data_IF_139698114982
#
_entry.id   IF_139698114982
#
_cell.length_a   1.000
_cell.length_b   1.000
_cell.length_c   1.000
_cell.angle_alpha   90.00
_cell.angle_beta   90.00
_cell.angle_gamma   90.00
#
_symmetry.space_group_name_H-M   'P 1'
#
loop_
_entity.id
_entity.type
_entity.pdbx_description
1 polymer ?
#
# COMPACT_ATOMS: atom_id res chain seq x y z
N UNK A 1 -26.87 -42.63 19.65
CA UNK A 1 -27.03 -41.30 19.18
C UNK A 1 -26.55 -41.25 18.12
N UNK A 2 -27.03 -40.84 16.87
CA UNK A 2 -26.24 -41.02 15.50
C UNK A 2 -25.42 -39.15 16.51
N UNK A 3 -23.77 -39.53 16.17
CA UNK A 3 -22.49 -38.42 15.72
C UNK A 3 -23.50 -37.96 14.53
N UNK A 4 -23.93 -35.95 14.57
CA UNK A 4 -23.74 -35.14 13.44
C UNK A 4 -22.36 -34.44 13.44
N UNK A 5 -21.95 -35.00 12.75
CA UNK A 5 -20.76 -34.43 12.28
C UNK A 5 -20.98 -32.95 11.57
N UNK A 6 -20.93 -32.04 12.25
CA UNK A 6 -20.53 -30.30 10.86
C UNK A 6 -18.88 -30.15 10.54
N UNK A 7 -19.40 -30.33 9.26
CA UNK A 7 -17.71 -29.78 8.29
C UNK A 7 -17.33 -28.11 8.69
N UNK A 8 -16.36 -28.33 9.60
CA UNK A 8 -15.64 -26.93 9.72
C UNK A 8 -14.92 -26.57 8.52
N UNK A 9 -14.99 -24.59 8.58
CA UNK A 9 -14.26 -24.07 7.28
C UNK A 9 -12.83 -24.76 7.28
N UNK A 10 -12.25 -24.95 6.36
CA UNK A 10 -10.60 -25.10 6.21
C UNK A 10 -9.88 -23.47 6.40
N UNK A 11 -9.84 -22.77 7.97
CA UNK A 11 -8.95 -21.58 7.80
C UNK A 11 -8.48 -21.14 7.55
N UNK A 12 -7.31 -22.21 7.52
CA UNK A 12 -6.23 -21.58 6.69
C UNK A 12 -5.75 -21.37 5.08
N UNK A 13 -6.90 -21.83 4.64
CA UNK A 13 -7.21 -22.00 3.27
C UNK A 13 -8.04 -20.35 2.92
N UNK A 14 -8.95 -20.33 3.88
CA UNK A 14 -9.60 -19.15 3.66
C UNK A 14 -8.38 -17.74 3.81
N UNK A 15 -8.12 -17.76 5.27
CA UNK A 15 -7.13 -16.68 5.56
C UNK A 15 -6.25 -16.64 4.73
N UNK A 16 -5.57 -17.62 3.63
CA UNK A 16 -4.34 -17.28 2.70
C UNK A 16 -5.54 -16.51 1.71
N UNK A 17 -6.58 -16.69 1.45
CA UNK A 17 -7.37 -15.59 0.21
C UNK A 17 -7.48 -14.71 0.56
N UNK A 18 -8.09 -14.45 1.74
CA UNK A 18 -8.58 -12.90 2.59
C UNK A 18 -7.36 -12.22 2.45
N UNK A 19 -6.01 -12.96 3.09
CA UNK A 19 -5.04 -12.08 3.00
C UNK A 19 -3.93 -11.64 1.69
N UNK A 20 -4.51 -11.58 0.84
CA UNK A 20 -4.61 -11.64 -0.96
C UNK A 20 -4.79 -9.88 -1.08
N UNK A 21 -3.90 -9.29 -1.58
CA UNK A 21 -4.34 -8.27 -1.68
C UNK A 21 -4.63 -8.17 -3.26
N UNK A 22 -5.67 -7.23 -3.75
CA UNK A 22 -5.98 -7.13 -5.01
C UNK A 22 -5.26 -6.18 -6.24
N UNK A 23 -4.72 -7.34 -7.30
CA UNK A 23 -3.74 -6.62 -8.13
C UNK A 23 -4.55 -6.93 -9.68
N UNK A 24 -4.83 -5.54 -10.26
CA UNK A 24 -4.97 -5.38 -11.50
C UNK A 24 -4.55 -6.51 -12.34
N UNK A 25 -4.29 -7.14 -13.60
CA UNK A 25 -3.64 -7.88 -14.47
C UNK A 25 -4.24 -8.04 -15.78
N UNK A 26 -3.85 -7.73 -16.83
CA UNK A 26 -3.94 -8.09 -18.55
C UNK A 26 -4.58 -9.37 -19.27
N UNK A 27 -3.20 -10.29 -18.59
CA UNK A 27 -2.05 -11.25 -18.88
C UNK A 27 -2.11 -12.02 -17.51
N UNK A 28 -2.21 -13.09 -17.40
CA UNK A 28 -1.45 -13.88 -16.34
C UNK A 28 -0.40 -13.92 -16.23
N UNK A 29 0.60 -13.59 -17.14
CA UNK A 29 2.29 -13.34 -16.89
C UNK A 29 2.46 -12.12 -16.89
N UNK A 30 1.31 -11.05 -16.52
CA UNK A 30 2.05 -10.00 -15.71
C UNK A 30 2.26 -10.22 -14.92
N UNK A 31 1.58 -10.80 -13.58
CA UNK A 31 1.76 -11.26 -12.26
C UNK A 31 2.42 -12.24 -12.16
N UNK A 32 3.41 -12.67 -11.19
CA UNK A 32 4.34 -14.07 -11.48
C UNK A 32 4.57 -14.49 -10.08
N UNK A 33 4.69 -15.42 -10.46
CA UNK A 33 4.84 -16.70 -8.98
C UNK A 33 3.96 -16.26 -7.98
N UNK A 34 5.28 -15.89 -7.01
CA UNK A 34 5.09 -14.85 -5.77
C UNK A 34 4.09 -13.60 -5.41
N UNK A 35 4.24 -12.97 -6.70
CA UNK A 35 2.84 -12.31 -6.68
C UNK A 35 1.72 -12.58 -6.41
N UNK A 36 1.81 -13.86 -7.27
CA UNK A 36 0.07 -14.34 -7.10
C UNK A 36 -0.17 -15.23 -5.69
N UNK A 37 0.80 -15.23 -5.16
CA UNK A 37 0.73 -15.57 -3.54
C UNK A 37 0.31 -14.32 -2.93
N UNK A 38 0.72 -13.32 -3.04
CA UNK A 38 0.63 -11.50 -2.97
C UNK A 38 -1.10 -11.36 -2.77
N UNK A 39 -0.84 -11.18 -4.42
CA UNK A 39 -2.29 -10.64 -4.73
C UNK A 39 -3.03 -11.94 -5.80
N UNK A 40 -4.47 -11.68 -5.72
CA UNK A 40 -5.41 -11.97 -6.40
C UNK A 40 -5.71 -11.69 -7.65
N UNK A 41 -5.55 -11.86 -8.74
CA UNK A 41 -5.45 -11.38 -10.12
C UNK A 41 -6.37 -12.42 -10.57
N UNK A 42 -7.23 -11.86 -11.65
CA UNK A 42 -7.70 -12.39 -12.87
C UNK A 42 -7.21 -11.41 -14.15
N UNK A 43 -7.18 -12.40 -15.20
CA UNK A 43 -6.34 -11.33 -16.26
C UNK A 43 -7.34 -10.74 -16.82
N UNK A 44 -7.05 -9.82 -17.31
CA UNK A 44 -8.29 -8.99 -18.30
C UNK A 44 -9.45 -8.35 -17.32
N UNK A 45 -9.34 -8.30 -16.28
CA UNK A 45 -10.06 -7.93 -15.02
C UNK A 45 -9.52 -6.40 -14.20
N UNK A 46 -10.13 -5.72 -15.07
CA UNK A 46 -9.54 -3.94 -14.79
C UNK A 46 -10.08 -3.39 -14.23
N UNK A 47 -11.15 -4.09 -13.45
CA UNK A 47 -11.73 -3.11 -12.58
C UNK A 47 -11.65 -4.42 -11.18
N UNK A 48 -11.72 -2.99 -10.00
CA UNK A 48 -10.84 -3.55 -8.48
C UNK A 48 -12.37 -4.09 -7.95
N UNK A 49 -13.52 -3.60 -8.24
CA UNK A 49 -14.74 -3.92 -7.50
C UNK A 49 -14.95 -5.27 -7.76
N UNK A 50 -15.13 -5.77 -9.39
CA UNK A 50 -15.01 -7.03 -10.29
C UNK A 50 -14.06 -7.84 -9.58
N UNK A 51 -12.69 -7.67 -9.23
CA UNK A 51 -11.53 -8.79 -8.68
C UNK A 51 -12.14 -9.21 -7.54
N UNK A 52 -12.48 -7.97 -6.89
CA UNK A 52 -13.16 -8.35 -5.05
C UNK A 52 -14.11 -9.09 -5.15
N UNK A 53 -15.41 -8.76 -6.03
CA UNK A 53 -16.61 -9.67 -6.20
C UNK A 53 -15.68 -11.38 -6.10
N UNK A 54 -15.20 -11.28 -7.14
CA UNK A 54 -14.81 -12.70 -7.50
C UNK A 54 -13.95 -13.48 -6.15
N UNK A 55 -13.01 -12.13 -6.05
CA UNK A 55 -12.27 -13.08 -5.21
C UNK A 55 -13.22 -13.53 -3.10
N UNK A 56 -14.33 -12.46 -3.09
CA UNK A 56 -15.42 -12.80 -2.15
C UNK A 56 -16.28 -14.04 -2.94
N UNK A 57 -16.20 -14.63 -3.96
CA UNK A 57 -17.06 -15.97 -4.21
C UNK A 57 -16.32 -17.54 -4.48
N UNK A 58 -14.49 -17.07 -4.46
CA UNK A 58 -13.62 -17.96 -4.53
C UNK A 58 -13.87 -18.50 -3.16
N UNK A 59 -13.11 -17.51 -2.13
CA UNK A 59 -13.79 -17.49 -0.78
C UNK A 59 -14.99 -18.15 0.23
N UNK A 60 -15.50 -17.97 -0.41
CA UNK A 60 -16.80 -18.17 -0.35
C UNK A 60 -17.32 -19.84 -0.06
N UNK A 61 -16.80 -19.98 -1.89
CA UNK A 61 -16.44 -21.50 -2.13
C UNK A 61 -15.87 -22.58 -1.62
N UNK A 62 -14.90 -21.93 -0.77
CA UNK A 62 -13.92 -22.60 0.51
C UNK A 62 -14.58 -22.61 1.53
N UNK A 63 -15.23 -21.38 2.28
CA UNK A 63 -15.68 -21.65 3.45
C UNK A 63 -16.66 -22.65 3.55
N UNK A 64 -18.07 -22.71 2.71
CA UNK A 64 -19.24 -23.33 2.04
C UNK A 64 -18.91 -24.91 1.30
N UNK A 65 -17.54 -25.11 1.13
CA UNK A 65 -17.74 -26.17 0.09
C UNK A 65 -18.65 -26.68 -1.09
N UNK A 66 -18.44 -25.42 -1.70
CA UNK A 66 -19.30 -25.06 -2.80
C UNK A 66 -18.90 -25.88 -3.55
N UNK A 67 -19.88 -26.00 -5.15
CA UNK A 67 -19.21 -26.73 -6.01
C UNK A 67 -19.36 -25.58 -6.99
N UNK A 68 -18.51 -26.04 -7.94
CA UNK A 68 -17.92 -25.59 -9.64
C UNK A 68 -19.33 -24.85 -9.86
N UNK A 69 -20.91 -25.77 -9.79
CA UNK A 69 -21.81 -25.71 -10.77
C UNK A 69 -22.47 -24.36 -10.03
N UNK A 70 -22.63 -24.51 -8.78
CA UNK A 70 -23.14 -23.26 -7.68
C UNK A 70 -22.46 -22.02 -7.99
N UNK A 71 -20.78 -22.55 -7.78
CA UNK A 71 -20.12 -20.74 -8.10
C UNK A 71 -20.15 -19.97 -9.41
N UNK A 72 -20.57 -21.26 -10.62
CA UNK A 72 -20.70 -20.69 -11.71
C UNK A 72 -22.05 -19.99 -11.57
N UNK A 73 -22.98 -20.06 -11.49
CA UNK A 73 -24.36 -20.14 -11.34
C UNK A 73 -24.82 -18.79 -10.27
N UNK A 74 -23.75 -18.62 -9.74
CA UNK A 74 -23.53 -17.69 -9.09
C UNK A 74 -23.08 -16.41 -9.34
N UNK A 75 -21.73 -16.29 -9.71
CA UNK A 75 -21.01 -15.48 -10.39
C UNK A 75 -21.52 -15.16 -11.74
N UNK A 76 -21.77 -16.39 -12.35
CA UNK A 76 -21.93 -15.26 -13.85
C UNK A 76 -23.07 -14.33 -14.34
N UNK A 77 -24.62 -14.47 -13.83
CA UNK A 77 -24.85 -13.22 -13.92
C UNK A 77 -24.26 -11.81 -13.83
N UNK A 78 -23.38 -12.23 -12.91
CA UNK A 78 -23.03 -10.67 -11.84
C UNK A 78 -22.03 -10.29 -12.84
N UNK A 79 -21.20 -11.12 -13.32
CA UNK A 79 -20.26 -11.05 -14.64
C UNK A 79 -20.75 -9.98 -16.02
N UNK A 80 -22.16 -11.26 -16.23
CA UNK A 80 -22.78 -10.65 -17.62
C UNK A 80 -22.82 -9.38 -17.60
N UNK A 81 -23.74 -9.22 -16.46
CA UNK A 81 -24.31 -7.72 -16.09
C UNK A 81 -23.29 -6.83 -15.72
N UNK A 82 -22.15 -7.26 -15.59
CA UNK A 82 -21.01 -6.29 -15.42
C UNK A 82 -19.90 -6.34 -17.07
N UNK A 83 -20.51 -6.91 -17.94
CA UNK A 83 -20.14 -6.88 -19.34
C UNK A 83 -18.72 -7.36 -19.14
N UNK A 84 -18.35 -8.20 -18.54
CA UNK A 84 -16.98 -9.25 -18.56
C UNK A 84 -17.55 -10.35 -18.55
N UNK A 85 -18.40 -10.83 -20.31
CA UNK A 85 -18.53 -11.85 -20.51
C UNK A 85 -18.07 -11.95 -22.19
N UNK A 86 -18.38 -13.27 -22.94
CA UNK A 86 -18.07 -13.76 -24.20
C UNK A 86 -16.78 -12.62 -24.66
N UNK A 87 -16.32 -12.51 -25.70
CA UNK A 87 -15.46 -11.53 -26.41
C UNK A 87 -15.68 -10.55 -26.48
N UNK A 88 -14.76 -9.95 -26.28
CA UNK A 88 -14.27 -8.18 -26.50
C UNK A 88 -13.23 -7.69 -27.32
N UNK A 89 -13.19 -6.83 -27.89
CA UNK A 89 -12.24 -6.30 -28.19
C UNK A 89 -11.83 -5.44 -27.28
N UNK A 90 -10.62 -5.59 -27.35
CA UNK A 90 -10.02 -4.85 -26.29
C UNK A 90 -8.13 -4.10 -26.84
N UNK A 91 -7.70 -3.00 -26.41
CA UNK A 91 -6.62 -2.75 -26.83
C UNK A 91 -5.63 -3.25 -25.38
N UNK A 92 -4.07 -4.14 -25.86
CA UNK A 92 -3.56 -4.66 -24.56
C UNK A 92 -2.67 -3.51 -24.19
N UNK A 93 -2.61 -3.27 -23.09
CA UNK A 93 -2.25 -1.96 -22.53
C UNK A 93 -0.41 -1.82 -22.78
N UNK A 94 0.20 -3.00 -22.96
CA UNK A 94 1.21 -2.81 -22.89
C UNK A 94 1.93 -2.51 -24.31
N UNK A 95 1.11 -2.95 -25.32
CA UNK A 95 1.61 -3.22 -26.56
C UNK A 95 0.58 -2.14 -27.47
N UNK A 96 -0.28 -1.64 -26.97
CA UNK A 96 -1.24 -0.54 -28.00
C UNK A 96 -2.31 -1.65 -28.81
N UNK A 97 -2.00 -3.04 -28.65
CA UNK A 97 -2.41 -3.50 -30.10
C UNK A 97 -3.99 -3.76 -29.35
N UNK A 98 -5.00 -3.65 -30.83
CA UNK A 98 -6.36 -4.30 -30.61
C UNK A 98 -6.45 -5.55 -30.94
N UNK A 99 -6.83 -6.36 -30.08
CA UNK A 99 -6.89 -7.82 -30.44
C UNK A 99 -8.59 -8.23 -29.70
N UNK A 100 -9.25 -9.06 -30.50
CA UNK A 100 -9.78 -9.93 -29.52
C UNK A 100 -9.82 -10.99 -28.31
N UNK A 101 -10.60 -10.27 -27.12
CA UNK A 101 -9.80 -10.79 -25.82
C UNK A 101 -11.11 -11.71 -25.63
N UNK A 102 -10.94 -12.75 -25.52
CA UNK A 102 -12.09 -13.50 -24.79
C UNK A 102 -12.11 -12.92 -22.84
N UNK A 103 -12.88 -12.53 -22.12
CA UNK A 103 -13.43 -12.27 -21.02
C UNK A 103 -13.74 -13.40 -19.99
N UNK A 104 -15.04 -13.22 -19.62
CA UNK A 104 -15.62 -14.39 -19.03
C UNK A 104 -16.15 -15.88 -20.17
N UNK A 105 -16.20 -16.64 -19.42
CA UNK A 105 -16.80 -18.26 -19.78
C UNK A 105 -16.76 -19.04 -19.17
N UNK A 106 -17.58 -20.43 -19.50
CA UNK A 106 -18.01 -21.26 -18.20
C UNK A 106 -16.47 -22.38 -18.34
N UNK A 107 -15.87 -22.12 -19.42
CA UNK A 107 -14.44 -23.12 -18.91
C UNK A 107 -13.34 -21.77 -17.97
N UNK A 108 -13.48 -20.70 -18.33
CA UNK A 108 -12.34 -19.55 -17.57
C UNK A 108 -13.04 -19.71 -15.79
N UNK A 109 -14.34 -19.80 -15.62
CA UNK A 109 -14.72 -19.82 -14.15
C UNK A 109 -14.24 -21.05 -13.86
N UNK A 110 -13.96 -21.84 -14.44
CA UNK A 110 -13.86 -23.63 -14.11
C UNK A 110 -12.04 -23.36 -14.25
N UNK A 111 -11.07 -22.94 -14.63
CA UNK A 111 -10.04 -22.08 -14.34
C UNK A 111 -9.89 -21.58 -13.03
N UNK A 112 -10.38 -20.39 -13.01
CA UNK A 112 -10.50 -19.42 -11.64
C UNK A 112 -10.64 -19.97 -10.52
N UNK A 113 -11.78 -20.98 -10.35
CA UNK A 113 -12.08 -21.75 -9.48
C UNK A 113 -10.92 -22.90 -8.80
N UNK A 114 -10.66 -23.50 -10.09
CA UNK A 114 -9.82 -24.96 -9.61
C UNK A 114 -8.16 -24.39 -9.59
N UNK A 115 -7.97 -23.20 -9.87
CA UNK A 115 -6.59 -22.37 -9.53
C UNK A 115 -6.72 -22.12 -8.68
N UNK A 116 -7.51 -21.12 -8.22
CA UNK A 116 -7.48 -20.63 -6.66
C UNK A 116 -7.63 -21.20 -5.42
N UNK A 117 -9.03 -22.74 -5.56
CA UNK A 117 -9.13 -23.09 -4.61
C UNK A 117 -7.53 -24.45 -4.31
N UNK A 118 -7.17 -24.97 -5.53
CA UNK A 118 -5.91 -25.92 -5.32
C UNK A 118 -4.63 -25.11 -4.69
N UNK A 119 -4.37 -23.85 -5.17
CA UNK A 119 -3.35 -22.82 -4.37
C UNK A 119 -3.97 -22.21 -3.09
N UNK A 120 -5.17 -22.41 -2.41
CA UNK A 120 -5.53 -21.82 -1.08
C UNK A 120 -5.23 -23.22 -0.14
N UNK A 121 -5.65 -24.33 -0.47
CA UNK A 121 -5.67 -25.69 0.54
C UNK A 121 -4.23 -25.68 0.44
N UNK A 122 -3.66 -25.78 -0.95
CA UNK A 122 -2.34 -26.16 -0.69
C UNK A 122 -1.26 -25.51 0.20
N UNK A 123 -1.75 -24.08 0.55
CA UNK A 123 -1.01 -23.14 1.01
C UNK A 123 -1.39 -23.20 2.80
N UNK A 124 -2.76 -23.75 2.70
CA UNK A 124 -2.93 -24.09 4.23
C UNK A 124 -2.48 -25.70 5.04
N UNK A 125 -2.22 -26.39 4.04
CA UNK A 125 -1.99 -27.39 3.99
C UNK A 125 -0.46 -27.24 4.60
N UNK A 126 0.11 -26.54 3.91
CA UNK A 126 1.52 -25.94 3.65
C UNK A 126 1.44 -25.53 5.89
N UNK A 127 0.68 -24.83 6.06
CA UNK A 127 0.74 -24.16 7.51
C UNK A 127 0.63 -25.69 8.27
N UNK A 128 -0.21 -26.05 8.05
CA UNK A 128 -0.62 -27.48 8.99
C UNK A 128 0.52 -28.10 8.87
N UNK A 129 1.43 -28.63 7.72
CA UNK A 129 2.74 -29.39 8.27
C UNK A 129 3.78 -28.81 8.91
N UNK A 130 3.88 -27.68 8.61
CA UNK A 130 5.31 -26.60 10.12
C UNK A 130 4.52 -27.13 11.30
N UNK A 131 3.03 -26.65 11.27
CA UNK A 131 2.99 -27.03 13.08
C UNK A 131 2.97 -28.31 13.71
N UNK A 132 2.94 -29.42 12.13
CA UNK A 132 2.98 -30.88 12.89
C UNK A 132 4.18 -31.29 12.83
N UNK A 133 5.19 -30.60 11.83
CA UNK A 133 6.48 -30.72 11.56
C UNK A 133 7.41 -31.58 12.97
N UNK A 134 7.31 -31.63 14.09
CA UNK A 134 7.87 -31.89 15.17
C UNK A 134 7.61 -33.30 15.14
N UNK A 135 6.37 -33.94 15.02
CA UNK A 135 6.04 -34.92 14.92
C UNK A 135 5.68 -36.22 13.42
N UNK A 136 5.70 -34.83 12.62
CA UNK A 136 5.65 -35.50 11.17
C UNK A 136 6.41 -34.72 10.42
N UNK A 137 7.84 -35.14 10.21
CA UNK A 137 8.71 -34.43 9.92
C UNK A 137 8.94 -34.51 7.85
N UNK A 138 8.46 -35.48 7.37
CA UNK A 138 8.05 -35.82 5.96
C UNK A 138 7.26 -35.55 5.23
N UNK A 139 7.50 -35.07 4.14
CA UNK A 139 5.99 -34.72 3.30
C UNK A 139 6.67 -36.05 2.18
N UNK A 140 5.27 -36.46 1.47
CA UNK A 140 5.24 -37.22 0.45
C UNK A 140 4.40 -37.04 -0.80
N UNK A 141 5.32 -36.91 -1.84
CA UNK A 141 4.59 -36.39 -3.10
C UNK A 141 3.35 -37.64 -3.65
N UNK A 142 2.08 -36.84 -4.25
CA UNK A 142 1.29 -37.99 -4.35
C UNK A 142 0.58 -37.68 -5.68
N UNK A 143 0.32 -38.54 -6.67
CA UNK A 143 -0.77 -38.23 -7.82
C UNK A 143 -1.95 -39.12 -7.31
N UNK A 144 -2.92 -38.79 -8.57
CA UNK A 144 -4.11 -39.26 -8.67
C UNK A 144 -4.13 -40.54 -9.16
N UNK A 145 -3.01 -41.13 -9.56
CA UNK A 145 -2.05 -42.13 -10.70
C UNK A 145 -3.12 -42.50 -12.03
N UNK A 146 -3.92 -41.83 -12.67
CA UNK A 146 -4.56 -42.08 -13.44
C UNK A 146 -4.15 -41.49 -14.97
N UNK A 147 -4.81 -41.55 -16.04
CA UNK A 147 -4.36 -41.36 -17.50
C UNK A 147 -3.94 -39.69 -17.72
N UNK A 148 -4.51 -39.02 -16.67
CA UNK A 148 -4.79 -37.10 -16.99
C UNK A 148 -3.17 -36.71 -16.12
N UNK A 149 -2.60 -37.85 -15.17
CA UNK A 149 -1.61 -37.23 -15.06
C UNK A 149 -0.60 -36.97 -15.71
N UNK A 150 0.56 -36.03 -15.81
CA UNK A 150 1.34 -35.53 -16.18
C UNK A 150 2.56 -36.29 -16.16
N UNK A 151 3.13 -36.84 -17.25
CA UNK A 151 4.28 -37.98 -17.21
C UNK A 151 5.31 -37.34 -16.07
N UNK A 152 5.78 -36.56 -16.18
CA UNK A 152 6.83 -36.04 -14.94
C UNK A 152 6.67 -36.42 -13.69
N UNK A 153 5.09 -36.09 -13.48
CA UNK A 153 4.50 -35.61 -11.90
C UNK A 153 4.37 -37.30 -11.75
N UNK A 154 4.05 -38.54 -12.53
CA UNK A 154 4.20 -39.78 -12.36
C UNK A 154 5.27 -40.22 -11.43
N UNK A 155 6.66 -39.41 -12.28
CA UNK A 155 7.95 -39.88 -12.24
C UNK A 155 8.22 -39.25 -10.58
N UNK A 156 7.31 -38.36 -9.77
CA UNK A 156 7.29 -38.01 -8.84
C UNK A 156 6.56 -38.54 -7.67
N UNK A 157 5.61 -39.68 -8.51
CA UNK A 157 4.79 -40.42 -7.52
C UNK A 157 5.40 -40.97 -6.04
N UNK A 158 5.82 -40.49 -4.87
CA UNK A 158 6.22 -41.14 -3.81
C UNK A 158 7.41 -40.80 -3.32
N UNK A 159 7.90 -39.52 -4.11
CA UNK A 159 9.10 -38.52 -3.27
C UNK A 159 8.70 -38.27 -1.73
N UNK A 160 9.29 -38.55 -0.95
CA UNK A 160 8.85 -38.55 0.44
C UNK A 160 10.28 -38.08 0.91
N UNK A 161 10.60 -36.45 1.52
CA UNK A 161 11.14 -35.55 1.75
C UNK A 161 11.26 -35.22 3.35
N UNK A 162 12.40 -34.72 3.76
CA UNK A 162 12.14 -33.91 4.78
C UNK A 162 11.28 -32.63 4.74
N UNK A 163 10.50 -31.95 5.24
CA UNK A 163 9.71 -30.85 5.16
C UNK A 163 10.71 -29.36 5.12
N UNK A 164 12.08 -29.75 5.09
CA UNK A 164 12.36 -28.42 5.00
C UNK A 164 13.10 -28.53 3.52
N UNK A 165 13.47 -29.28 2.59
CA UNK A 165 14.07 -30.42 1.71
C UNK A 165 13.61 -28.69 0.30
N UNK A 166 14.98 -28.37 -0.02
CA UNK A 166 14.78 -27.60 -1.03
C UNK A 166 14.00 -27.98 -2.58
N UNK A 167 13.74 -29.01 -2.67
CA UNK A 167 12.78 -30.00 -3.81
C UNK A 167 11.52 -28.80 -3.83
N UNK A 168 11.09 -29.08 -1.92
CA UNK A 168 9.59 -28.66 -2.10
C UNK A 168 9.48 -26.96 -2.55
N UNK A 169 10.63 -26.45 -2.73
CA UNK A 169 10.21 -24.72 -3.17
C UNK A 169 9.88 -24.72 -4.78
N UNK A 170 10.42 -25.76 -5.14
CA UNK A 170 9.72 -25.17 -6.59
C UNK A 170 8.69 -26.84 -7.19
N UNK A 171 8.90 -28.33 -6.44
CA UNK A 171 7.55 -29.16 -6.58
C UNK A 171 6.63 -28.92 -5.63
N UNK A 172 6.22 -28.61 -5.38
CA UNK A 172 5.17 -28.73 -3.97
C UNK A 172 3.92 -28.07 -4.58
N UNK A 173 2.85 -28.94 -4.79
CA UNK A 173 1.62 -28.94 -5.49
C UNK A 173 0.77 -27.80 -4.96
N UNK A 174 -0.02 -27.15 -6.36
CA UNK A 174 -0.11 -27.34 -8.00
C UNK A 174 1.38 -27.51 -8.24
N UNK A 175 1.78 -28.01 -9.19
CA UNK A 175 2.19 -27.44 -10.03
C UNK A 175 2.42 -27.05 -11.99
N UNK A 176 1.15 -26.73 -11.81
CA UNK A 176 0.50 -26.37 -13.01
C UNK A 176 -0.98 -26.12 -12.94
N UNK A 177 -1.29 -25.85 -13.86
CA UNK A 177 -3.15 -25.63 -14.85
C UNK A 177 -3.08 -27.16 -14.15
N UNK A 178 -4.66 -27.23 -13.94
CA UNK A 178 -5.59 -28.50 -13.22
C UNK A 178 -4.51 -29.70 -12.91
N UNK A 179 -3.29 -29.18 -12.01
CA UNK A 179 -2.51 -29.88 -11.30
C UNK A 179 -4.03 -30.68 -10.34
N UNK A 180 -3.76 -32.38 -10.18
CA UNK A 180 -4.18 -32.96 -9.13
C UNK A 180 -3.72 -33.94 -7.89
N UNK A 181 -2.18 -33.36 -7.90
CA UNK A 181 -0.97 -34.31 -7.59
C UNK A 181 -1.64 -33.10 -6.09
N UNK A 182 -1.08 -33.98 -5.02
CA UNK A 182 -1.07 -33.86 -3.36
C UNK A 182 0.12 -33.75 -2.90
N UNK A 183 0.58 -32.86 -1.39
CA UNK A 183 1.47 -33.83 -0.52
C UNK A 183 0.69 -33.98 0.61
N UNK A 184 1.31 -34.60 1.74
CA UNK A 184 0.91 -34.63 2.79
C UNK A 184 2.05 -35.68 3.81
N UNK A 185 2.04 -34.51 5.51
CA UNK A 185 2.85 -34.78 6.02
C UNK A 185 2.71 -36.40 6.73
N UNK A 186 3.75 -37.22 7.05
CA UNK A 186 3.90 -38.53 7.69
C UNK A 186 5.24 -37.94 8.07
N UNK A 187 5.15 -39.64 9.66
CA UNK A 187 6.53 -39.77 9.94
C UNK A 187 6.95 -41.28 9.15
N UNK A 188 7.88 -41.56 9.86
CA UNK A 188 8.86 -42.56 9.26
C UNK A 188 8.10 -43.97 9.55
N UNK A 189 7.45 -44.21 10.58
CA UNK A 189 6.40 -45.13 10.56
C UNK A 189 5.06 -45.12 9.80
N UNK A 190 4.75 -44.15 9.34
CA UNK A 190 3.71 -43.82 8.32
C UNK A 190 4.24 -44.31 7.05
N UNK A 191 5.67 -43.96 6.59
CA UNK A 191 6.04 -44.14 5.26
C UNK A 191 6.59 -45.42 5.37
N UNK A 192 6.80 -46.23 6.53
CA UNK A 192 7.11 -48.01 6.70
C UNK A 192 6.03 -48.60 5.77
N UNK A 193 4.77 -48.59 7.04
CA UNK A 193 3.39 -48.89 6.89
C UNK A 193 2.62 -48.67 5.15
N UNK A 194 3.21 -47.40 4.47
CA UNK A 194 2.68 -47.56 2.64
C UNK A 194 4.21 -48.51 2.17
N UNK A 195 5.09 -48.38 2.06
CA UNK A 195 6.09 -49.01 2.00
C UNK A 195 5.28 -50.72 1.91
N UNK A 196 4.93 -51.10 3.10
CA UNK A 196 4.68 -52.20 3.14
C UNK A 196 3.40 -52.90 2.70
N UNK A 197 2.43 -51.82 2.40
CA UNK A 197 1.40 -51.88 1.97
C UNK A 197 1.53 -51.38 0.02
N UNK A 198 2.45 -51.35 -0.70
CA UNK A 198 3.48 -51.78 -1.81
C UNK A 198 3.40 -50.51 -2.77
N UNK A 199 3.14 -49.13 -1.60
CA UNK A 199 3.41 -47.96 -1.95
C UNK A 199 4.42 -47.55 -2.18
N UNK A 200 5.22 -46.89 -3.67
CA UNK A 200 6.29 -46.41 -3.54
C UNK A 200 6.72 -45.25 -2.37
N UNK A 201 8.33 -45.59 -1.89
CA UNK A 201 8.43 -44.00 -0.60
C UNK A 201 9.77 -44.07 -1.54
N UNK A 202 10.57 -43.02 -1.70
CA UNK A 202 11.60 -42.90 -2.27
C UNK A 202 12.14 -41.64 -1.43
N UNK A 203 13.49 -41.82 -0.96
CA UNK A 203 13.92 -40.28 -0.05
C UNK A 203 15.09 -39.99 -0.70
N UNK A 204 15.40 -39.83 -1.44
CA UNK A 204 16.28 -38.74 -2.82
C UNK A 204 15.14 -38.05 -3.94
N UNK A 205 16.07 -37.19 -3.45
CA UNK A 205 15.25 -35.74 -4.39
C UNK A 205 15.49 -36.18 -5.13
N UNK A 206 14.65 -36.22 -6.73
CA UNK A 206 15.27 -36.25 -7.97
C UNK A 206 15.70 -35.42 -8.85
N UNK A 207 16.90 -35.73 -9.78
CA UNK A 207 17.47 -34.84 -10.23
C UNK A 207 16.66 -33.59 -10.63
N UNK A 208 16.66 -32.34 -10.93
CA UNK A 208 15.60 -31.51 -11.20
C UNK A 208 16.21 -30.53 -12.37
N UNK A 209 15.87 -31.33 -13.74
CA UNK A 209 16.27 -30.77 -15.22
C UNK A 209 15.63 -29.19 -15.63
N UNK A 210 15.96 -28.00 -15.88
CA UNK A 210 15.57 -27.18 -16.09
C UNK A 210 15.52 -26.86 -17.51
N UNK A 211 14.56 -26.04 -18.27
CA UNK A 211 14.04 -25.37 -18.87
C UNK A 211 14.48 -24.30 -19.11
N UNK A 212 14.85 -23.28 -20.47
CA UNK A 212 14.61 -21.70 -20.12
C UNK A 212 12.97 -21.49 -21.12
N UNK A 213 12.52 -20.57 -20.21
CA UNK A 213 10.94 -20.17 -20.74
C UNK A 213 11.15 -18.91 -21.11
N UNK A 214 11.31 -18.41 -22.36
CA UNK A 214 11.15 -16.72 -22.51
C UNK A 214 9.62 -16.20 -22.06
N UNK A 215 9.42 -15.66 -21.25
CA UNK A 215 7.73 -14.51 -21.10
C UNK A 215 7.45 -14.11 -22.68
N UNK A 216 6.51 -14.55 -23.23
CA UNK A 216 6.18 -14.01 -24.68
C UNK A 216 5.57 -12.43 -24.74
N UNK A 217 5.82 -12.25 -23.40
CA UNK A 217 5.02 -10.53 -23.26
C UNK A 217 5.95 -9.76 -22.88
N UNK A 218 6.78 -10.12 -21.67
CA UNK A 218 7.99 -9.15 -21.29
C UNK A 218 9.10 -9.38 -21.70
N UNK A 219 9.29 -10.36 -22.38
CA UNK A 219 10.66 -11.06 -23.31
C UNK A 219 11.37 -11.29 -22.02
N UNK A 220 11.23 -11.53 -21.00
CA UNK A 220 12.05 -11.99 -20.01
C UNK A 220 12.69 -13.92 -19.98
N UNK A 221 13.56 -14.27 -20.38
CA UNK A 221 13.90 -15.51 -19.90
C UNK A 221 14.16 -15.99 -18.69
N UNK A 222 13.39 -17.23 -18.27
CA UNK A 222 13.23 -17.79 -16.64
C UNK A 222 13.41 -19.08 -17.41
N UNK A 223 14.29 -19.81 -15.67
CA UNK A 223 15.10 -21.39 -15.91
C UNK A 223 13.74 -21.63 -14.97
N UNK A 224 12.99 -23.01 -15.97
CA UNK A 224 11.61 -23.16 -15.17
C UNK A 224 11.90 -24.98 -15.29
N UNK A 225 11.82 -25.71 -13.80
CA UNK A 225 11.94 -26.94 -13.53
C UNK A 225 11.20 -27.58 -14.62
N UNK A 226 11.51 -28.61 -15.61
CA UNK A 226 10.70 -29.40 -16.12
C UNK A 226 9.70 -30.02 -15.91
N UNK A 227 8.30 -29.92 -16.45
CA UNK A 227 7.32 -31.09 -15.34
C UNK A 227 6.55 -29.81 -14.78
N UNK A 228 6.98 -28.21 -14.47
CA UNK A 228 6.17 -27.37 -13.79
C UNK A 228 5.86 -26.19 -14.90
N UNK A 229 4.84 -26.08 -14.60
CA UNK A 229 4.05 -24.88 -15.62
C UNK A 229 4.11 -23.42 -14.77
N UNK A 230 4.99 -22.34 -16.27
CA UNK A 230 5.30 -21.00 -15.75
C UNK A 230 4.43 -20.69 -14.66
N UNK A 231 4.32 -19.63 -13.07
CA UNK A 231 3.50 -19.48 -12.25
C UNK A 231 3.18 -20.17 -12.03
N UNK A 232 3.68 -21.39 -11.53
CA UNK A 232 3.86 -22.62 -10.31
C UNK A 232 4.95 -23.27 -9.89
N UNK A 233 5.95 -22.60 -10.13
CA UNK A 233 7.20 -22.55 -9.82
C UNK A 233 7.89 -22.39 -9.11
N UNK A 234 6.60 -21.87 -7.38
CA UNK A 234 6.80 -21.37 -6.03
C UNK A 234 6.01 -22.73 -4.86
N UNK A 235 6.46 -22.53 -3.79
CA UNK A 235 5.68 -23.18 -2.88
C UNK A 235 4.41 -22.29 -2.03
N UNK A 236 3.29 -21.98 -2.63
CA UNK A 236 2.51 -21.53 -2.16
C UNK A 236 2.23 -21.44 -0.53
N UNK A 237 2.50 -22.37 0.10
CA UNK A 237 2.56 -22.16 1.60
C UNK A 237 3.73 -20.96 2.03
N UNK A 238 5.02 -21.60 1.59
CA UNK A 238 6.34 -20.63 1.71
C UNK A 238 5.81 -19.27 1.50
N UNK A 239 5.57 -18.87 0.15
CA UNK A 239 5.53 -17.68 -0.27
C UNK A 239 4.44 -17.20 0.40
N UNK A 240 3.27 -17.26 1.04
CA UNK A 240 2.42 -17.44 1.80
C UNK A 240 3.09 -16.75 3.55
N UNK A 241 4.31 -17.58 4.13
CA UNK A 241 5.00 -17.06 5.22
C UNK A 241 6.10 -15.85 4.83
N UNK A 242 6.75 -16.06 3.74
CA UNK A 242 7.25 -14.69 3.39
C UNK A 242 7.01 -13.31 3.33
N UNK A 243 5.48 -13.38 3.04
CA UNK A 243 4.87 -12.03 2.73
C UNK A 243 4.30 -11.76 4.40
N UNK A 244 3.77 -12.81 4.97
CA UNK A 244 3.47 -12.30 6.30
C UNK A 244 4.88 -11.45 6.98
N UNK A 245 5.85 -12.39 6.98
CA UNK A 245 7.18 -11.80 7.82
C UNK A 245 8.00 -10.46 7.15
N UNK A 246 7.33 -10.22 5.83
CA UNK A 246 7.11 -8.86 5.38
C UNK A 246 6.49 -8.08 5.83
N UNK A 247 5.31 -8.21 5.73
CA UNK A 247 4.15 -6.98 6.47
C UNK A 247 4.96 -7.18 7.91
N UNK A 248 5.03 -8.36 8.52
CA UNK A 248 5.44 -8.05 10.16
C UNK A 248 6.66 -7.11 10.10
N UNK A 249 7.72 -6.97 9.18
CA UNK A 249 8.96 -6.77 9.47
C UNK A 249 8.74 -4.55 9.32
N UNK A 250 7.35 -4.20 7.98
CA UNK A 250 7.16 -3.39 7.15
C UNK A 250 6.22 -2.38 8.64
N UNK A 251 5.53 -3.82 9.36
CA UNK A 251 4.63 -2.80 10.29
C UNK A 251 5.63 -2.59 11.27
N UNK A 252 6.12 -3.53 11.78
CA UNK A 252 7.95 -3.39 12.51
C UNK A 252 8.62 -1.86 12.60
N UNK A 253 8.67 -1.57 11.07
CA UNK A 253 9.32 -0.74 10.39
C UNK A 253 8.75 0.63 10.84
N UNK A 254 6.80 0.61 10.86
CA UNK A 254 6.46 1.42 10.79
C UNK A 254 5.81 1.96 11.96
N UNK A 255 5.81 0.67 13.07
CA UNK A 255 5.84 1.06 14.42
C UNK A 255 7.35 1.40 15.27
N UNK A 256 8.14 0.98 14.59
CA UNK A 256 9.74 1.62 15.01
C UNK A 256 9.71 3.16 14.65
N UNK A 257 9.40 3.54 13.60
CA UNK A 257 8.77 4.98 12.90
C UNK A 257 8.01 6.04 13.70
N UNK A 258 7.22 5.28 14.09
CA UNK A 258 6.23 6.09 15.18
C UNK A 258 6.42 6.04 16.55
N UNK A 259 7.68 5.31 16.47
CA UNK A 259 8.35 5.41 18.32
C UNK A 259 9.37 6.48 17.88
N UNK A 260 10.19 6.83 16.79
CA UNK A 260 11.56 7.72 16.65
C UNK A 260 11.04 8.62 16.68
N UNK A 261 11.44 9.82 17.72
CA UNK A 261 11.52 11.54 18.04
C UNK A 261 11.60 12.03 16.70
N UNK A 262 11.16 11.95 15.89
CA UNK A 262 11.46 12.40 14.22
C UNK A 262 10.27 13.95 15.00
N UNK A 263 10.56 15.14 14.07
CA UNK A 263 10.25 16.41 14.29
C UNK A 263 8.87 16.52 13.56
N UNK A 264 7.56 16.59 13.93
CA UNK A 264 6.65 17.07 13.01
C UNK A 264 5.63 16.47 12.11
N UNK A 265 5.25 15.40 12.23
CA UNK A 265 4.18 14.68 11.89
C UNK A 265 2.95 14.86 11.21
N UNK A 266 2.75 15.72 13.35
CA UNK A 266 1.28 16.47 13.31
C UNK A 266 0.96 17.81 13.16
N UNK A 267 1.77 18.65 12.60
CA UNK A 267 1.94 20.10 12.31
C UNK A 267 1.45 20.32 11.15
N UNK A 268 2.36 19.57 10.40
CA UNK A 268 1.36 19.52 8.46
C UNK A 268 -0.02 18.77 8.59
N UNK A 269 -0.31 17.88 9.39
CA UNK A 269 -1.67 17.38 9.47
C UNK A 269 -2.54 18.81 10.01
N UNK A 270 -2.27 19.71 11.06
CA UNK A 270 -2.93 20.78 11.71
C UNK A 270 -2.97 21.55 10.79
N UNK A 271 -1.70 21.69 10.05
CA UNK A 271 -1.89 22.96 8.89
C UNK A 271 -3.20 22.28 7.92
N UNK A 272 -3.12 20.96 7.46
CA UNK A 272 -4.40 21.23 6.17
C UNK A 272 -5.96 21.14 7.17
N UNK A 273 -5.80 21.08 8.30
CA UNK A 273 -6.80 20.88 8.78
C UNK A 273 -7.48 22.40 8.85
N UNK A 274 -6.72 23.20 9.45
CA UNK A 274 -6.67 24.93 9.19
C UNK A 274 -7.38 25.42 7.99
N UNK A 275 -6.28 24.92 6.68
CA UNK A 275 -6.47 25.20 5.74
C UNK A 275 -7.98 25.55 5.42
N UNK A 276 -8.88 24.41 5.47
CA UNK A 276 -10.36 23.99 5.10
C UNK A 276 -11.15 24.64 6.27
N UNK A 277 -10.22 25.62 6.99
CA UNK A 277 -11.55 26.26 8.53
C UNK A 277 -12.20 27.69 7.29
N UNK A 278 -13.32 28.28 7.36
CA UNK A 278 -14.07 29.40 7.23
C UNK A 278 -13.68 30.69 8.28
N UNK A 279 -13.15 30.45 8.89
CA UNK A 279 -12.24 31.48 9.93
C UNK A 279 -11.20 31.30 10.83
N UNK A 280 -10.68 32.43 11.13
CA UNK A 280 -9.25 31.97 11.18
C UNK A 280 -9.03 31.28 12.47
N UNK A 281 -8.37 29.76 11.89
CA UNK A 281 -8.04 28.66 13.17
C UNK A 281 -6.60 28.45 13.53
N UNK A 282 -6.00 28.34 14.42
CA UNK A 282 -4.66 28.23 14.57
C UNK A 282 -4.10 27.08 15.99
N UNK A 283 -3.07 26.75 16.06
CA UNK A 283 -2.64 26.08 17.10
C UNK A 283 -1.24 26.29 17.07
N UNK A 284 -1.13 26.21 19.22
CA UNK A 284 0.30 26.43 19.53
C UNK A 284 0.58 24.99 19.80
N UNK A 285 1.92 24.60 19.31
CA UNK A 285 2.24 23.52 19.49
C UNK A 285 3.71 23.31 19.98
N UNK A 286 3.80 22.32 21.04
CA UNK A 286 5.55 22.01 21.34
C UNK A 286 6.72 21.62 20.24
N UNK A 287 7.92 21.74 20.89
CA UNK A 287 8.95 21.06 19.95
C UNK A 287 8.62 19.69 19.56
N UNK A 288 7.81 19.01 20.74
CA UNK A 288 7.60 17.55 20.22
C UNK A 288 6.71 17.83 19.04
N UNK A 289 5.54 18.46 18.91
CA UNK A 289 4.03 18.52 18.24
C UNK A 289 3.29 18.10 18.48
N UNK A 290 3.31 18.22 20.54
CA UNK A 290 2.05 18.12 20.62
C UNK A 290 1.06 19.47 20.72
N UNK A 291 -0.35 19.21 20.64
CA UNK A 291 -1.12 19.96 20.95
C UNK A 291 -1.20 21.24 21.85
N UNK A 292 -0.59 21.98 22.11
CA UNK A 292 -0.80 22.91 24.08
C UNK A 292 -2.29 23.35 23.90
N UNK A 293 -2.53 24.28 22.61
CA UNK A 293 -3.76 25.58 22.78
C UNK A 293 -4.06 25.51 21.22
N UNK A 294 -5.78 25.13 21.15
CA UNK A 294 -6.40 25.96 19.95
C UNK A 294 -6.55 27.01 20.30
N UNK A 295 -6.62 28.10 18.90
CA UNK A 295 -6.78 29.17 18.58
C UNK A 295 -7.90 29.07 17.83
N UNK A 296 -8.85 30.11 17.56
CA UNK A 296 -10.11 30.44 17.55
C UNK A 296 -10.47 31.91 17.15
N UNK A 297 -10.67 32.61 16.02
CA UNK A 297 -10.84 33.60 15.59
C UNK A 297 -12.23 34.08 14.76
N UNK A 298 -12.06 34.88 14.27
CA UNK A 298 -13.28 35.44 13.49
C UNK A 298 -13.12 35.23 12.00
N UNK A 299 -13.43 35.98 11.09
CA UNK A 299 -13.37 36.10 9.79
C UNK A 299 -11.68 36.40 9.32
N UNK A 300 -11.48 37.44 10.28
CA UNK A 300 -10.03 38.45 9.63
C UNK A 300 -9.03 38.02 10.72
N UNK A 301 -9.05 37.85 12.14
CA UNK A 301 -7.90 38.14 13.13
C UNK A 301 -8.35 37.12 14.07
N UNK A 302 -7.02 36.65 14.82
CA UNK A 302 -7.43 35.81 16.06
C UNK A 302 -6.63 36.77 17.24
N UNK A 303 -7.71 36.97 18.14
CA UNK A 303 -7.65 37.88 19.58
C UNK A 303 -5.86 36.65 20.60
N UNK A 304 -5.23 37.23 20.66
CA UNK A 304 -4.63 36.74 21.44
C UNK A 304 -4.13 37.72 23.15
N UNK A 305 -5.00 37.30 23.82
CA UNK A 305 -4.94 37.62 24.97
C UNK A 305 -3.62 37.15 26.23
N UNK A 306 -3.33 37.71 27.40
CA UNK A 306 -2.18 37.49 27.93
C UNK A 306 -1.81 35.87 28.27
N UNK A 307 -2.66 35.00 28.49
CA UNK A 307 -2.74 33.70 28.83
C UNK A 307 -2.28 33.05 27.67
N UNK A 308 -2.94 33.25 26.60
CA UNK A 308 -2.56 32.38 25.06
C UNK A 308 -1.24 32.64 24.96
N UNK A 309 -1.20 34.61 25.01
CA UNK A 309 0.21 34.59 24.69
C UNK A 309 1.96 34.50 25.56
N UNK A 310 1.21 33.77 26.33
CA UNK A 310 2.03 33.47 27.21
C UNK A 310 2.61 32.22 26.90
N UNK A 311 1.91 31.15 26.64
CA UNK A 311 1.38 29.70 25.91
C UNK A 311 2.58 29.63 24.31
N UNK A 312 2.60 31.05 23.79
CA UNK A 312 3.63 30.96 22.40
C UNK A 312 4.68 30.87 22.53
N UNK A 313 5.34 31.10 24.22
CA UNK A 313 6.67 31.24 24.10
C UNK A 313 7.74 29.99 23.99
N UNK A 314 8.60 30.24 23.35
CA UNK A 314 9.32 29.04 22.94
C UNK A 314 8.71 27.34 22.12
N UNK A 315 7.38 28.17 21.25
CA UNK A 315 6.78 27.42 20.75
C UNK A 315 6.46 27.62 19.25
N UNK A 316 6.14 26.45 18.66
CA UNK A 316 5.74 26.57 17.11
C UNK A 316 4.01 27.38 17.45
N UNK A 317 3.73 28.00 16.57
CA UNK A 317 2.51 29.23 16.30
C UNK A 317 2.11 28.73 15.01
N UNK A 318 1.06 27.88 14.28
CA UNK A 318 0.23 28.09 13.01
C UNK A 318 -1.19 28.76 13.07
N UNK A 319 -1.60 29.11 12.13
CA UNK A 319 -2.64 29.78 11.73
C UNK A 319 -3.42 29.16 10.07
N UNK A 320 -4.09 29.87 9.70
CA UNK A 320 -4.91 29.79 8.29
C UNK A 320 -5.16 31.45 8.28
N UNK A 321 -5.11 31.67 6.65
CA UNK A 321 -5.73 32.64 6.57
C UNK A 321 -6.79 32.47 5.68
N UNK A 322 -7.81 33.25 6.03
CA UNK A 322 -9.14 32.98 4.55
C UNK A 322 -8.70 33.83 3.51
N UNK A 323 -7.96 34.25 3.57
CA UNK A 323 -7.52 35.34 1.89
C UNK A 323 -5.99 35.00 1.78
N UNK A 324 -6.01 34.75 0.35
CA UNK A 324 -4.77 34.76 0.18
C UNK A 324 -3.65 35.66 0.07
N UNK A 325 -2.56 35.48 1.18
CA UNK A 325 -1.10 36.20 1.85
C UNK A 325 -0.28 35.30 2.46
N UNK A 326 0.68 36.44 2.66
CA UNK A 326 1.51 36.08 3.70
C UNK A 326 1.27 36.35 5.24
N UNK A 327 2.09 36.87 6.17
CA UNK A 327 1.97 37.23 7.05
C UNK A 327 1.15 38.70 7.24
N UNK A 328 0.47 39.13 8.21
CA UNK A 328 0.20 40.40 8.36
C UNK A 328 1.19 41.29 9.14
N UNK A 329 1.69 41.92 9.27
CA UNK A 329 2.36 43.02 10.48
C UNK A 329 1.81 42.34 11.52
N UNK A 330 0.82 41.99 12.10
CA UNK A 330 0.08 41.98 13.36
C UNK A 330 0.46 40.33 13.74
N UNK A 331 0.71 39.43 13.00
CA UNK A 331 0.62 38.37 13.28
C UNK A 331 2.59 38.38 13.68
N UNK A 332 3.54 39.04 13.08
CA UNK A 332 4.77 38.94 14.09
C UNK A 332 5.35 40.01 14.52
N UNK A 333 4.07 40.35 14.78
CA UNK A 333 4.20 41.52 16.15
C UNK A 333 4.16 40.85 17.36
N UNK A 334 2.86 39.78 17.12
CA UNK A 334 2.63 39.34 18.55
C UNK A 334 3.36 37.50 18.44
N UNK A 335 4.02 37.49 17.59
CA UNK A 335 5.20 36.40 17.66
C UNK A 335 6.37 37.08 17.94
N UNK A 336 6.88 38.07 17.75
CA UNK A 336 7.76 38.98 18.10
C UNK A 336 7.78 39.57 20.27
N UNK A 337 6.16 39.55 20.44
CA UNK A 337 6.27 40.47 21.79
C UNK A 337 5.84 38.60 22.86
N UNK A 338 5.42 38.17 22.36
CA UNK A 338 5.50 36.56 23.06
C UNK A 338 6.32 35.45 22.80
N UNK A 339 7.40 35.81 21.81
CA UNK A 339 8.57 35.10 21.69
C UNK A 339 8.46 33.65 21.05
N UNK A 340 7.78 33.98 20.04
CA UNK A 340 7.57 32.37 19.38
C UNK A 340 8.64 31.85 19.16
N UNK A 341 9.23 30.47 18.92
CA UNK A 341 10.20 29.41 18.73
C UNK A 341 9.53 30.05 16.35
N UNK A 342 8.68 29.67 16.29
CA UNK A 342 8.65 29.76 14.72
C UNK A 342 6.54 30.38 14.82
N UNK A 343 6.27 31.71 13.94
CA UNK A 343 4.91 31.68 13.51
C UNK A 343 5.25 31.12 11.99
N UNK A 344 3.77 30.29 11.81
CA UNK A 344 3.30 30.29 10.67
C UNK A 344 2.29 30.50 10.14
N UNK A 345 1.76 30.79 8.94
CA UNK A 345 0.37 30.85 8.43
C UNK A 345 0.34 29.71 6.99
N UNK A 346 -0.68 29.32 6.97
CA UNK A 346 -1.13 28.37 5.56
C UNK A 346 -2.25 29.28 4.69
N UNK A 347 -2.26 29.67 3.48
CA UNK A 347 -3.56 29.64 3.22
C UNK A 347 -4.20 28.57 1.76
N UNK A 348 -4.71 29.71 0.74
CA UNK A 348 -5.37 28.29 -0.06
C UNK A 348 -3.98 27.38 -0.72
N UNK A 349 -2.97 28.14 -0.81
CA UNK A 349 -1.49 27.97 -2.09
C UNK A 349 -0.50 27.80 -1.26
N UNK A 350 -0.26 28.28 -0.61
CA UNK A 350 1.19 28.36 0.23
C UNK A 350 1.05 27.97 2.18
N UNK A 351 2.38 27.42 2.31
CA UNK A 351 2.74 27.31 3.95
C UNK A 351 3.67 28.47 3.98
N UNK A 352 3.51 29.69 4.79
CA UNK A 352 4.36 30.56 4.78
C UNK A 352 4.84 29.86 6.71
N UNK A 353 6.35 30.64 7.02
CA UNK A 353 7.12 30.31 8.07
C UNK A 353 8.48 31.59 8.42
N UNK A 354 7.58 31.97 9.56
CA UNK A 354 9.26 32.93 9.73
C UNK A 354 9.63 32.09 11.40
N UNK A 355 10.76 32.48 11.45
CA UNK A 355 11.61 32.32 12.57
C UNK A 355 12.87 33.39 12.51
N UNK A 356 12.56 33.94 14.35
CA UNK A 356 13.66 35.03 14.95
C UNK A 356 15.41 34.33 14.29
N UNK A 357 15.80 35.81 14.81
CA UNK A 357 17.14 35.63 13.96
C UNK A 357 17.81 35.33 15.69
N UNK A 358 19.01 34.48 15.66
CA UNK A 358 20.19 34.21 16.41
C UNK A 358 20.02 34.89 17.94
N UNK A 359 19.37 35.61 17.69
CA UNK A 359 19.57 36.54 18.67
C UNK A 359 18.19 36.48 19.92
N UNK A 360 17.28 35.81 18.75
CA UNK A 360 15.33 35.93 19.45
C UNK A 360 14.90 36.90 18.97
N UNK A 361 13.87 37.45 19.06
CA UNK A 361 12.57 38.61 18.94
C UNK A 361 12.04 38.81 20.17
N UNK A 362 11.54 39.56 20.62
CA UNK A 362 11.37 40.41 21.32
C UNK A 362 10.08 41.90 21.15
N UNK A 363 9.49 42.13 22.37
CA UNK A 363 8.82 43.27 22.09
C UNK A 363 9.67 44.26 21.35
N UNK A 364 10.59 44.65 21.55
CA UNK A 364 11.42 46.10 21.17
C UNK A 364 11.82 45.79 19.87
N UNK A 365 12.68 44.26 19.62
CA UNK A 365 13.08 43.65 18.51
C UNK A 365 11.86 44.11 17.16
N UNK A 366 10.44 44.12 17.62
CA UNK A 366 9.50 44.84 16.71
C UNK A 366 9.52 46.03 16.28
N UNK A 367 9.52 46.53 17.67
CA UNK A 367 9.20 48.30 17.49
C UNK A 367 10.00 48.75 16.98
N UNK A 368 11.40 48.17 17.04
CA UNK A 368 12.95 49.25 17.31
C UNK A 368 13.65 48.77 15.48
N UNK A 369 13.29 47.56 15.19
CA UNK A 369 14.18 47.02 13.85
C UNK A 369 12.67 46.47 12.81
N UNK A 370 11.77 45.56 13.59
CA UNK A 370 11.07 44.89 12.23
C UNK A 370 10.62 45.50 11.75
N UNK A 371 9.32 46.70 12.17
CA UNK A 371 8.45 47.74 11.79
C UNK A 371 8.63 48.87 10.96
N UNK A 372 10.17 49.24 11.54
CA UNK A 372 10.84 50.33 10.83
C UNK A 372 11.21 50.17 9.32
N UNK A 373 11.75 48.77 9.30
CA UNK A 373 12.06 48.17 7.56
C UNK A 373 11.14 47.51 7.23
N UNK A 374 10.21 47.10 7.30
CA UNK A 374 8.92 46.55 7.32
C UNK A 374 7.88 47.91 6.33
N UNK A 375 8.15 49.19 7.07
CA UNK A 375 7.31 50.05 6.60
C UNK A 375 8.04 50.90 5.26
N UNK A 376 9.38 50.75 5.74
CA UNK A 376 10.16 51.19 4.32
C UNK A 376 10.20 50.38 2.92
N UNK A 377 10.24 49.05 3.09
CA UNK A 377 10.13 47.68 2.50
C UNK A 377 8.94 47.81 1.58
N UNK A 378 8.03 47.93 2.47
CA UNK A 378 6.39 47.95 1.71
C UNK A 378 6.06 49.41 0.58
N UNK A 379 6.80 50.43 1.16
CA UNK A 379 7.00 51.34 0.40
C UNK A 379 7.39 51.25 -0.64
N UNK A 380 8.53 50.87 -0.84
CA UNK A 380 9.20 50.28 -1.66
C UNK A 380 8.83 49.02 -3.04
N UNK A 381 8.43 48.26 -2.15
CA UNK A 381 8.16 47.03 -2.75
C UNK A 381 6.60 47.12 -3.72
N UNK A 382 5.38 48.13 -2.95
CA UNK A 382 4.23 48.35 -4.00
C UNK A 382 4.85 49.63 -4.84
N UNK A 383 5.61 50.47 -4.65
CA UNK A 383 5.84 51.58 -5.93
C UNK A 383 6.22 50.85 -6.76
N UNK A 384 7.43 49.41 -6.77
CA UNK A 384 7.79 48.83 -7.94
C UNK A 384 6.66 48.00 -9.05
N UNK A 385 5.81 47.76 -7.93
CA UNK A 385 4.88 46.39 -8.41
C UNK A 385 3.43 46.86 -8.81
N UNK A 386 3.23 48.38 -7.98
CA UNK A 386 2.56 49.40 -8.52
C UNK A 386 2.84 49.88 -10.27
N UNK A 387 4.32 50.23 -10.42
CA UNK A 387 4.63 50.89 -11.63
C UNK A 387 4.64 49.41 -12.98
N UNK A 388 4.67 48.36 -12.24
CA UNK A 388 4.59 47.07 -12.96
C UNK A 388 2.89 47.12 -13.52
N UNK A 389 2.09 47.22 -12.55
CA UNK A 389 0.76 46.79 -12.82
C UNK A 389 0.20 47.79 -13.56
N UNK A 390 0.44 49.24 -13.48
CA UNK A 390 0.17 50.01 -14.69
C UNK A 390 0.68 50.07 -16.13
N UNK A 391 1.58 49.32 -16.27
CA UNK A 391 2.36 49.14 -17.17
C UNK A 391 2.19 48.00 -18.15
N UNK A 392 0.77 47.18 -17.30
CA UNK A 392 0.51 46.03 -17.93
C UNK A 392 1.17 44.87 -17.62
N UNK A 393 2.43 44.85 -17.32
CA UNK A 393 3.00 44.13 -16.63
C UNK A 393 3.20 42.65 -16.12
N UNK A 394 1.85 43.08 -15.37
CA UNK A 394 1.22 41.91 -14.24
C UNK A 394 0.25 42.61 -14.14
N UNK A 395 -1.18 41.26 -14.12
CA UNK A 395 -2.13 41.53 -13.55
C UNK A 395 -2.79 41.66 -11.79
N UNK A 396 -3.93 42.29 -11.76
CA UNK A 396 -4.30 42.43 -10.39
C UNK A 396 -4.09 41.70 -9.51
N UNK A 397 -4.34 39.90 -9.93
CA UNK A 397 -3.42 38.74 -9.22
C UNK A 397 -2.37 38.66 -8.86
N UNK A 398 -1.43 38.43 -9.99
CA UNK A 398 0.15 38.24 -9.91
C UNK A 398 0.31 39.20 -8.68
N UNK A 399 -0.32 40.55 -8.57
CA UNK A 399 0.26 41.64 -7.68
C UNK A 399 0.19 41.26 -6.68
N UNK A 400 -1.06 40.85 -6.23
CA UNK A 400 -1.47 40.64 -3.99
C UNK A 400 -0.61 39.15 -4.05
N UNK A 401 -0.30 38.38 -5.23
CA UNK A 401 0.11 37.30 -4.48
C UNK A 401 1.81 37.48 -4.86
N UNK A 402 2.34 38.39 -5.22
CA UNK A 402 3.40 38.72 -5.53
C UNK A 402 4.23 39.74 -4.08
N UNK A 403 2.89 40.36 -3.90
CA UNK A 403 3.33 41.78 -3.05
C UNK A 403 3.77 41.21 -1.64
N UNK A 404 3.13 40.71 -0.39
CA UNK A 404 3.28 39.67 0.61
C UNK A 404 5.00 39.28 0.62
N UNK A 405 4.90 38.14 -0.48
CA UNK A 405 5.97 36.98 -0.41
C UNK A 405 7.10 38.32 -0.13
N UNK A 406 7.16 39.10 -1.28
CA UNK A 406 8.48 39.93 -1.47
C UNK A 406 8.94 40.88 -0.27
N UNK A 407 8.02 41.39 0.11
CA UNK A 407 7.85 42.69 1.58
C UNK A 407 8.45 41.32 2.58
N UNK A 408 8.04 40.28 3.01
CA UNK A 408 8.11 39.79 4.16
C UNK A 408 9.71 38.80 4.16
N UNK A 409 10.42 38.85 2.42
CA UNK A 409 11.46 38.20 2.54
C UNK A 409 12.39 39.18 2.60
N UNK A 410 12.24 40.47 1.45
CA UNK A 410 13.25 41.48 2.57
C UNK A 410 13.24 42.05 3.25
N UNK A 411 12.31 42.15 4.34
CA UNK A 411 12.14 42.19 6.01
C UNK A 411 13.21 41.31 6.55
N UNK A 412 12.54 39.55 6.37
CA UNK A 412 13.40 38.69 7.09
C UNK A 412 14.81 38.78 6.77
N UNK A 413 15.34 39.28 5.25
CA UNK A 413 16.74 39.17 5.07
C UNK A 413 17.32 40.17 5.84
N UNK A 414 17.06 41.67 5.94
CA UNK A 414 17.08 42.53 6.76
C UNK A 414 17.52 42.65 7.85
N UNK A 415 16.61 41.72 8.89
CA UNK A 415 16.21 41.81 10.27
C UNK A 415 17.34 40.49 10.87
N UNK A 416 17.73 39.84 9.94
CA UNK A 416 18.33 39.00 9.94
C UNK A 416 17.33 37.09 10.43
N UNK A 417 16.04 37.70 10.42
CA UNK A 417 14.85 36.48 10.63
C UNK A 417 15.09 35.41 9.01
N UNK A 418 14.43 34.38 9.28
CA UNK A 418 14.49 32.88 8.56
C UNK A 418 12.92 33.14 8.09
N UNK A 419 12.94 33.63 6.81
CA UNK A 419 11.55 33.50 5.88
C UNK A 419 11.30 32.35 4.84
N UNK A 420 10.35 31.31 4.86
CA UNK A 420 10.25 30.38 3.86
C UNK A 420 8.81 30.35 3.36
N UNK A 421 8.53 29.93 2.01
CA UNK A 421 7.38 30.04 1.41
C UNK A 421 7.39 28.41 0.57
N UNK A 422 6.21 27.26 1.44
CA UNK A 422 5.96 26.86 0.57
C UNK A 422 5.08 26.42 0.45
N UNK A 423 4.79 25.22 -1.42
CA UNK A 423 3.07 24.82 -1.29
C UNK A 423 2.38 24.34 0.02
N UNK A 424 0.71 25.03 -0.07
CA UNK A 424 0.45 24.24 1.10
C UNK A 424 0.29 22.55 1.24
N UNK A 425 0.17 22.63 2.09
CA UNK A 425 0.32 20.82 2.90
C UNK A 425 -1.17 19.67 1.84
#
# INVERSE_FOLDING_TARGET
MAVQLQPLPPKEAVDYLKAKGLAVSFDWRDVYAEEHAAAFTVAKMARIDLLQTVQEHVTRAIQEGRSLKAFAADLRPILEKEGWWGRKTMADPATGAVREAQLGSPRRLEIIYDTNLRSAYSAGRWERFQRSKAVLPLLTYRTMRDSHVRWQHKAWDGVTLPQDDAWWNTHYPPNGWRCRCIAYAIDQAGAQELADAGRPIRYDAPPTTYKDWTNPRTGEVRKLPEGIDPGFDYNPGKARQAKLEQLLKDKETAFAQLQQPERLPSLAKLERFIQQAEVETGYIVDAKGAVIRELKGDADSIDIDAETGAAMTGRVVTHNHTEVGAFSPGDIAVACRWQALEMRAVDALYLYSMRPPASGWDRAFWEDTVKPVYESVQAEVVGKLMSRLQRGEIGEAAFWEELYHRIWTDVATQTGMSYERLPAP
#
